data_IF_961785802026
#
_entry.id   IF_961785802026
#
_cell.length_a   1.000
_cell.length_b   1.000
_cell.length_c   1.000
_cell.angle_alpha   90.00
_cell.angle_beta   90.00
_cell.angle_gamma   90.00
#
_symmetry.space_group_name_H-M   'P 1'
#
loop_
_entity.id
_entity.type
_entity.pdbx_description
1 polymer ?
#
# COMPACT_ATOMS: atom_id res chain seq x y z
N UNK A 1 12.65 -16.20 16.70
CA UNK A 1 13.37 -14.90 17.47
C UNK A 1 12.62 -14.05 15.69
N UNK A 2 11.70 -13.19 16.44
CA UNK A 2 10.68 -12.22 15.26
C UNK A 2 11.95 -10.68 14.90
N UNK A 3 13.23 -10.74 15.43
CA UNK A 3 14.10 -9.82 15.73
C UNK A 3 14.77 -9.71 13.95
N UNK A 4 14.43 -8.48 13.33
CA UNK A 4 14.67 -7.58 11.74
C UNK A 4 14.07 -7.56 11.07
N UNK A 5 12.73 -8.64 11.34
CA UNK A 5 11.43 -8.26 10.27
C UNK A 5 10.76 -6.77 9.81
N UNK A 6 11.14 -5.92 10.60
CA UNK A 6 10.60 -5.13 10.91
C UNK A 6 11.56 -3.76 10.79
N UNK A 7 12.93 -4.30 10.80
CA UNK A 7 14.08 -3.43 10.53
C UNK A 7 13.99 -3.36 8.37
N UNK A 8 13.53 -4.35 7.90
CA UNK A 8 13.91 -4.80 6.74
C UNK A 8 12.41 -4.46 6.27
N UNK A 9 11.37 -4.79 7.09
CA UNK A 9 9.64 -3.92 6.01
C UNK A 9 10.29 -2.32 6.28
N UNK A 10 10.72 -1.58 7.48
CA UNK A 10 11.07 -0.29 7.17
C UNK A 10 12.54 0.06 5.82
N UNK A 11 12.90 -0.76 5.86
CA UNK A 11 14.45 -0.06 5.09
C UNK A 11 13.40 -0.62 3.53
N UNK A 12 12.65 -1.61 3.02
CA UNK A 12 12.09 -2.06 2.14
C UNK A 12 11.18 -0.55 2.04
N UNK A 13 10.15 -0.32 2.90
CA UNK A 13 9.02 0.83 2.37
C UNK A 13 10.11 2.41 1.68
N UNK A 14 11.19 2.41 2.45
CA UNK A 14 12.14 3.84 2.19
C UNK A 14 12.69 3.30 1.11
N UNK A 15 13.17 2.34 1.11
CA UNK A 15 14.07 2.04 -1.05
C UNK A 15 12.51 2.45 -2.05
N UNK A 16 11.04 1.53 -1.68
CA UNK A 16 10.18 1.78 -2.37
C UNK A 16 9.85 3.01 -2.61
N UNK A 17 9.64 4.18 -1.42
CA UNK A 17 9.70 5.50 -1.65
C UNK A 17 10.61 6.19 -2.72
N UNK A 18 11.86 6.24 -2.16
CA UNK A 18 12.67 6.38 -2.65
C UNK A 18 12.91 6.46 -4.31
N UNK A 19 12.75 5.12 -4.58
CA UNK A 19 12.64 4.48 -5.61
C UNK A 19 11.62 5.68 -6.84
N UNK A 20 10.65 5.04 -6.19
CA UNK A 20 9.35 5.64 -6.87
C UNK A 20 9.28 7.62 -6.73
N UNK A 21 9.99 7.95 -6.29
CA UNK A 21 9.80 9.40 -6.02
C UNK A 21 10.74 9.86 -7.21
N UNK A 22 12.05 8.53 -7.30
CA UNK A 22 12.68 9.23 -8.49
C UNK A 22 12.58 8.89 -9.84
N UNK A 23 11.49 7.74 -9.70
CA UNK A 23 10.88 7.48 -11.10
C UNK A 23 9.56 8.79 -11.49
N UNK A 24 9.40 8.80 -10.55
CA UNK A 24 7.93 10.11 -10.65
C UNK A 24 8.63 12.03 -10.86
N UNK A 25 10.07 11.59 -10.47
CA UNK A 25 10.25 12.49 -10.70
C UNK A 25 10.82 12.89 -12.21
N UNK A 26 11.49 11.84 -12.39
CA UNK A 26 12.03 11.78 -13.63
C UNK A 26 11.20 11.51 -14.91
N UNK A 27 9.82 11.69 -14.67
CA UNK A 27 8.65 12.04 -15.52
C UNK A 27 8.60 10.60 -16.84
N UNK A 28 9.31 9.43 -16.41
CA UNK A 28 8.99 8.47 -17.24
C UNK A 28 7.18 8.14 -17.23
N UNK A 29 6.63 8.27 -15.44
CA UNK A 29 5.42 7.77 -15.75
C UNK A 29 4.13 9.55 -15.42
N UNK A 30 3.99 9.31 -16.62
CA UNK A 30 2.62 10.29 -16.23
C UNK A 30 1.25 9.33 -16.00
N UNK A 31 1.19 10.12 -14.36
CA UNK A 31 -0.50 9.36 -14.33
C UNK A 31 -1.93 10.14 -14.65
N UNK A 32 -2.30 8.75 -15.64
CA UNK A 32 -3.64 9.30 -16.80
C UNK A 32 -4.62 9.07 -15.27
N UNK A 33 -5.55 9.67 -15.87
CA UNK A 33 -6.99 9.60 -15.36
C UNK A 33 -7.56 8.78 -14.93
N UNK A 34 -7.38 7.76 -16.47
CA UNK A 34 -7.87 5.89 -16.44
C UNK A 34 -6.72 5.03 -15.05
N UNK A 35 -5.70 5.52 -15.35
CA UNK A 35 -4.27 5.14 -14.15
C UNK A 35 -5.01 5.10 -13.00
N UNK A 36 -5.30 6.52 -12.74
CA UNK A 36 -5.93 7.16 -11.12
C UNK A 36 -7.07 6.12 -10.93
N UNK A 37 -7.77 6.46 -11.88
CA UNK A 37 -9.17 5.11 -11.87
C UNK A 37 -9.02 3.60 -11.61
N UNK A 38 -8.08 3.31 -11.99
CA UNK A 38 -7.25 1.82 -12.31
C UNK A 38 -7.08 1.88 -10.27
N UNK A 39 -6.30 2.18 -10.07
CA UNK A 39 -5.75 2.05 -9.09
C UNK A 39 -6.58 2.68 -7.76
N UNK A 40 -7.56 3.58 -7.97
CA UNK A 40 -8.27 3.66 -6.83
C UNK A 40 -9.83 2.51 -6.52
N UNK A 41 -9.78 2.04 -8.08
CA UNK A 41 -10.71 0.88 -8.07
C UNK A 41 -10.05 -0.02 -7.46
N UNK A 42 -8.36 -0.38 -7.29
CA UNK A 42 -8.16 -1.56 -7.04
C UNK A 42 -7.68 -1.48 -5.52
N UNK A 43 -7.77 -0.49 -4.66
CA UNK A 43 -7.51 0.12 -3.48
C UNK A 43 -8.82 -0.23 -3.00
N UNK A 44 -9.98 0.24 -3.36
CA UNK A 44 -11.45 -0.08 -2.68
C UNK A 44 -12.04 -1.38 -2.76
N UNK A 45 -11.23 -2.31 -3.83
CA UNK A 45 -11.75 -3.29 -4.12
C UNK A 45 -10.93 -4.47 -2.63
N UNK A 46 -10.02 -4.15 -2.96
CA UNK A 46 -9.17 -4.31 -1.38
C UNK A 46 -9.60 -3.64 -0.04
N UNK A 47 -10.06 -2.64 0.49
CA UNK A 47 -10.83 -2.28 1.52
C UNK A 47 -12.35 -2.87 1.22
N UNK A 48 -12.93 -3.64 0.64
CA UNK A 48 -14.06 -4.62 0.48
C UNK A 48 -13.64 -5.56 0.67
N UNK A 49 -12.93 -6.55 0.17
CA UNK A 49 -12.52 -7.64 1.07
C UNK A 49 -12.04 -7.35 2.03
N UNK A 50 -11.32 -6.63 2.61
CA UNK A 50 -11.20 -6.44 4.34
C UNK A 50 -12.36 -6.10 5.12
N UNK A 51 -13.17 -5.46 4.63
CA UNK A 51 -14.35 -5.48 5.24
C UNK A 51 -15.34 -6.74 5.19
N UNK A 52 -15.34 -7.43 4.06
CA UNK A 52 -16.00 -8.96 4.17
C UNK A 52 -14.78 -9.83 5.31
N UNK A 53 -14.05 -9.47 4.96
CA UNK A 53 -13.41 -10.73 5.90
C UNK A 53 -13.74 -10.15 7.56
N UNK A 54 -13.88 -8.98 8.01
CA UNK A 54 -14.12 -8.22 8.94
C UNK A 54 -15.41 -8.93 9.50
N UNK A 55 -16.55 -8.68 8.75
CA UNK A 55 -17.55 -9.16 8.72
C UNK A 55 -18.12 -10.70 9.18
N UNK A 56 -17.20 -11.00 8.35
CA UNK A 56 -17.01 -12.97 8.15
C UNK A 56 -16.54 -13.28 9.28
N UNK A 57 -15.53 -12.68 10.37
CA UNK A 57 -14.74 -12.83 10.84
C UNK A 57 -15.84 -13.00 12.49
N UNK A 58 -16.83 -12.13 12.96
CA UNK A 58 -18.29 -12.03 13.33
C UNK A 58 -19.25 -13.22 13.34
N UNK A 59 -19.05 -13.90 12.18
CA UNK A 59 -19.62 -14.85 12.11
C UNK A 59 -19.41 -16.43 12.32
N UNK A 60 -17.56 -16.40 12.70
CA UNK A 60 -16.65 -17.50 12.97
C UNK A 60 -16.17 -17.75 11.98
N UNK A 61 -16.76 -17.30 10.53
CA UNK A 61 -16.01 -17.82 9.06
C UNK A 61 -15.02 -16.75 8.72
N UNK A 62 -13.80 -17.76 9.32
CA UNK A 62 -12.00 -17.12 8.90
C UNK A 62 -11.93 -17.42 7.78
N UNK A 63 -12.14 -16.22 6.89
CA UNK A 63 -11.55 -16.39 5.84
C UNK A 63 -9.96 -16.81 5.68
N UNK A 64 -9.41 -17.79 5.01
CA UNK A 64 -8.17 -18.74 5.52
C UNK A 64 -7.05 -18.11 4.39
N UNK A 65 -7.48 -16.86 3.29
CA UNK A 65 -6.76 -16.11 2.46
C UNK A 65 -6.49 -14.37 2.81
N UNK A 66 -7.10 -14.66 4.62
CA UNK A 66 -6.52 -13.67 5.06
C UNK A 66 -5.46 -13.88 6.30
N UNK A 67 -5.50 -15.40 6.91
CA UNK A 67 -5.13 -15.67 8.35
C UNK A 67 -3.42 -15.59 7.76
N UNK A 68 -3.04 -15.28 8.91
CA UNK A 68 -1.11 -14.37 8.91
C UNK A 68 -0.59 -16.24 9.25
N UNK A 69 -0.97 -17.26 9.50
CA UNK A 69 -0.70 -18.36 9.93
C UNK A 69 -0.87 -19.51 8.60
N UNK A 70 -1.45 -18.81 7.75
CA UNK A 70 -1.38 -20.13 6.48
C UNK A 70 -0.61 -19.56 5.53
N UNK A 71 0.30 -19.79 5.54
CA UNK A 71 1.50 -19.71 4.34
C UNK A 71 1.18 -20.13 3.13
N UNK A 72 -0.02 -20.65 2.50
CA UNK A 72 -0.34 -20.49 1.35
C UNK A 72 0.12 -19.81 -0.17
N UNK A 73 0.66 -20.74 -1.11
CA UNK A 73 1.02 -19.84 -2.04
C UNK A 73 0.51 -18.54 -2.64
N UNK A 74 -0.89 -18.88 -2.31
CA UNK A 74 -1.72 -17.86 -2.61
C UNK A 74 -1.87 -16.64 -1.78
N UNK A 75 -1.89 -16.81 -0.33
CA UNK A 75 -1.78 -15.68 0.56
C UNK A 75 -0.61 -14.95 0.30
N UNK A 76 0.63 -15.19 -0.08
CA UNK A 76 1.73 -14.39 -0.36
C UNK A 76 1.75 -13.48 -1.49
N UNK A 77 0.95 -14.18 -3.04
CA UNK A 77 0.62 -13.76 -3.90
C UNK A 77 -0.42 -12.38 -3.89
N UNK A 78 -0.84 -12.99 -3.51
CA UNK A 78 -1.81 -11.93 -2.97
C UNK A 78 -1.53 -10.37 -2.62
N UNK A 79 -0.70 -10.46 -0.82
CA UNK A 79 0.04 -9.96 -0.39
C UNK A 79 1.18 -9.06 -1.17
N UNK A 80 1.53 -9.28 -1.83
CA UNK A 80 2.69 -8.69 -2.86
C UNK A 80 1.62 -8.30 -3.98
N UNK A 81 0.70 -8.23 -4.31
CA UNK A 81 -0.14 -8.04 -5.00
C UNK A 81 -0.50 -6.51 -4.43
N UNK A 82 -1.17 -6.29 -3.35
CA UNK A 82 -1.47 -5.42 -2.42
C UNK A 82 -0.10 -4.39 -2.64
N UNK A 83 0.55 -5.33 -2.34
CA UNK A 83 2.28 -4.06 -1.85
C UNK A 83 2.01 -3.48 -3.50
N UNK A 84 1.79 -4.24 -4.34
CA UNK A 84 2.37 -3.11 -5.81
C UNK A 84 0.98 -2.31 -5.89
N UNK A 85 -0.07 -2.46 -5.52
CA UNK A 85 -1.18 -1.86 -5.43
C UNK A 85 -0.44 -0.46 -4.27
N UNK A 86 -0.54 -0.64 -3.24
CA UNK A 86 -0.14 -0.02 -2.42
C UNK A 86 0.85 1.07 -2.55
N UNK A 87 2.19 0.59 -3.60
CA UNK A 87 3.07 1.60 -4.09
C UNK A 87 2.98 2.60 -4.96
N UNK A 88 1.88 1.85 -5.70
CA UNK A 88 1.36 2.92 -7.42
C UNK A 88 0.34 4.09 -6.22
N UNK A 89 -0.70 3.76 -5.17
CA UNK A 89 -1.21 4.94 -4.10
C UNK A 89 -0.32 5.71 -3.40
N UNK A 90 1.19 5.53 -3.60
CA UNK A 90 2.38 6.53 -3.35
C UNK A 90 2.42 7.24 -4.40
N UNK A 91 2.38 6.75 -5.66
CA UNK A 91 2.27 7.43 -6.85
C UNK A 91 1.55 8.23 -7.28
N UNK A 92 0.28 8.25 -6.89
CA UNK A 92 -1.30 8.78 -6.77
C UNK A 92 -1.18 10.37 -5.61
N UNK A 93 -0.66 9.67 -4.81
CA UNK A 93 -0.13 10.66 -3.68
C UNK A 93 0.94 11.98 -4.26
N UNK A 94 1.62 11.45 -4.60
CA UNK A 94 2.76 12.78 -5.32
C UNK A 94 2.09 13.45 -6.28
N UNK A 95 1.67 12.85 -7.40
CA UNK A 95 0.95 13.51 -8.39
C UNK A 95 -0.52 14.53 -7.95
N UNK A 96 -0.88 13.98 -6.74
CA UNK A 96 -2.03 15.02 -6.10
C UNK A 96 -1.47 16.03 -5.04
N UNK A 97 -0.40 16.03 -4.96
CA UNK A 97 0.93 17.06 -4.17
C UNK A 97 0.80 17.98 -5.27
N UNK A 98 1.71 17.28 -6.43
CA UNK A 98 2.03 18.28 -7.31
C UNK A 98 1.15 19.00 -8.00
N UNK A 99 0.13 18.33 -8.65
CA UNK A 99 -0.87 19.06 -8.87
C UNK A 99 -1.89 19.69 -8.45
N UNK A 100 -1.67 19.73 -6.89
CA UNK A 100 -2.33 20.42 -5.82
C UNK A 100 -1.42 21.93 -5.59
N UNK A 101 -0.04 21.57 -5.96
CA UNK A 101 1.17 22.89 -5.77
C UNK A 101 0.99 23.78 -7.06
N UNK A 102 0.86 22.94 -8.34
CA UNK A 102 0.60 23.70 -9.64
C UNK A 102 -0.15 24.48 -10.24
N UNK A 103 -1.62 24.04 -9.23
CA UNK A 103 -3.00 25.04 -9.09
C UNK A 103 -3.15 26.13 -8.25
N UNK A 104 -1.72 26.04 -7.45
CA UNK A 104 -1.81 27.62 -6.30
C UNK A 104 -2.93 27.26 -5.18
N UNK A 105 -3.14 25.88 -4.65
CA UNK A 105 -3.68 25.55 -3.88
C UNK A 105 -3.41 25.81 -2.76
N UNK A 106 -4.68 26.28 -1.85
CA UNK A 106 -4.34 27.05 -0.82
C UNK A 106 -3.48 26.13 0.38
N UNK A 107 -2.91 26.69 0.92
CA UNK A 107 -1.90 26.24 2.45
C UNK A 107 -2.56 25.48 2.89
N UNK A 108 -3.71 25.01 3.29
CA UNK A 108 -4.16 23.94 3.50
C UNK A 108 -4.11 22.99 3.58
N UNK A 109 -4.39 22.94 2.02
CA UNK A 109 -4.56 21.48 1.41
C UNK A 109 -2.85 21.02 1.11
N UNK A 110 -1.82 21.42 1.72
CA UNK A 110 -0.44 20.89 1.83
C UNK A 110 -0.54 20.00 2.88
N UNK A 111 -1.23 20.56 4.35
CA UNK A 111 -1.69 19.30 4.80
C UNK A 111 -1.87 17.99 4.97
N UNK A 112 -3.58 18.35 3.90
CA UNK A 112 -4.10 17.07 3.53
C UNK A 112 -3.25 16.39 2.80
N UNK A 113 -2.55 16.84 1.56
CA UNK A 113 -1.77 16.03 0.85
C UNK A 113 -0.58 15.56 1.67
N UNK A 114 0.14 15.59 2.53
CA UNK A 114 0.72 15.56 3.38
C UNK A 114 0.37 14.44 4.67
N UNK A 115 -0.65 14.28 4.75
CA UNK A 115 -1.64 13.16 5.71
C UNK A 115 -1.89 12.14 4.52
N UNK A 116 -2.14 12.46 3.34
CA UNK A 116 -2.72 11.15 2.43
C UNK A 116 -1.27 10.02 2.37
N UNK A 117 0.05 11.05 1.87
CA UNK A 117 0.62 10.29 1.80
C UNK A 117 1.74 9.68 2.94
N UNK A 118 1.50 10.13 4.35
CA UNK A 118 1.71 9.22 5.39
C UNK A 118 0.48 8.28 5.44
N UNK A 119 -0.41 7.73 5.53
CA UNK A 119 -1.25 6.81 5.50
C UNK A 119 -1.18 6.08 4.38
N UNK A 120 -0.80 6.59 3.49
CA UNK A 120 -0.42 5.53 2.44
C UNK A 120 0.83 4.97 2.50
N UNK A 121 2.19 5.30 3.58
CA UNK A 121 3.21 5.07 3.55
C UNK A 121 3.20 4.10 4.91
N UNK A 122 2.14 4.26 5.86
CA UNK A 122 1.97 3.59 7.19
C UNK A 122 1.36 2.51 6.44
N UNK A 123 0.35 2.71 5.37
CA UNK A 123 -0.51 1.27 4.87
C UNK A 123 0.57 0.19 4.04
N UNK A 124 1.66 0.89 3.40
CA UNK A 124 2.66 -0.21 2.49
C UNK A 124 3.83 -0.62 3.40
N UNK A 125 4.02 -0.19 4.62
CA UNK A 125 4.56 -0.58 5.60
C UNK A 125 4.03 -1.59 6.22
N UNK A 126 2.48 -1.55 6.75
CA UNK A 126 1.68 -2.67 7.27
C UNK A 126 1.78 -3.44 6.17
N UNK A 127 1.70 -3.72 5.38
CA UNK A 127 1.68 -4.82 4.33
C UNK A 127 2.91 -5.47 3.41
N UNK A 128 4.05 -4.77 3.47
CA UNK A 128 5.29 -5.15 3.72
C UNK A 128 5.24 -6.22 5.01
N UNK A 129 5.45 -5.91 6.38
CA UNK A 129 5.41 -6.32 7.61
C UNK A 129 4.46 -7.46 7.44
N UNK A 130 3.30 -7.63 7.10
CA UNK A 130 2.43 -8.84 6.72
C UNK A 130 3.22 -9.61 5.53
N UNK A 131 3.70 -9.18 4.52
CA UNK A 131 4.36 -9.77 3.57
C UNK A 131 5.88 -10.81 4.25
N UNK A 132 7.31 -10.03 4.89
CA UNK A 132 7.49 -10.61 5.82
C UNK A 132 7.11 -11.76 6.75
N UNK A 133 5.89 -11.50 7.10
CA UNK A 133 5.38 -12.14 8.35
C UNK A 133 5.13 -13.80 7.58
N UNK A 134 4.19 -13.55 6.50
CA UNK A 134 3.73 -15.16 6.02
C UNK A 134 5.00 -15.72 5.21
N UNK A 135 6.25 -14.76 4.94
CA UNK A 135 7.61 -15.63 4.58
C UNK A 135 7.62 -16.09 5.58
N UNK A 136 7.83 -15.38 6.57
CA UNK A 136 8.87 -16.10 7.67
C UNK A 136 7.97 -17.00 8.20
N UNK A 137 6.81 -17.19 8.31
CA UNK A 137 6.13 -18.45 9.33
C UNK A 137 5.89 -20.05 8.22
N UNK A 138 6.87 -19.43 7.21
CA UNK A 138 7.34 -21.41 6.66
C UNK A 138 8.28 -21.55 6.52
N UNK A 139 9.06 -21.06 7.71
CA UNK A 139 10.17 -21.72 8.28
C UNK A 139 10.10 -22.56 9.49
#
# INVERSE_FOLDING_TARGET
MFEGIVLNAVILTVSILISLLFVYKSGLIKVTENFKLGVAAATGGIALVYLFSIIGGFFGLNFSFLDSTNGSLMSIGISLFIVIIASLNLVMDFDFIEEGAERGAPKYMEWYGAFGLLVTLVWLYLEILRLLAKLNSRK
#
